data_IF_390110152122
#
_entry.id   IF_390110152122
#
_cell.length_a   1.000
_cell.length_b   1.000
_cell.length_c   1.000
_cell.angle_alpha   90.00
_cell.angle_beta   90.00
_cell.angle_gamma   90.00
#
_symmetry.space_group_name_H-M   'P 1'
#
loop_
_entity.id
_entity.type
_entity.pdbx_description
1 polymer ?
#
# COMPACT_ATOMS: atom_id res chain seq x y z
N UNK A 1 -8.92 -7.05 1.72
CA UNK A 1 -8.84 -6.09 1.03
C UNK A 1 -9.33 -5.52 -0.29
N UNK A 2 -9.55 -4.45 -0.07
CA UNK A 2 -9.81 -3.73 -1.20
C UNK A 2 -8.89 -2.72 -2.10
N UNK A 3 -8.69 -2.96 -2.90
CA UNK A 3 -8.21 -1.18 -3.84
C UNK A 3 -9.34 -0.65 -4.20
N UNK A 4 -8.50 0.54 -4.75
CA UNK A 4 -9.40 1.57 -5.64
C UNK A 4 -9.19 1.56 -6.93
N UNK A 5 -9.98 0.28 -7.34
CA UNK A 5 -10.42 -0.20 -7.76
C UNK A 5 -10.29 0.89 -9.60
N UNK A 6 -11.67 1.85 -9.56
CA UNK A 6 -12.04 2.35 -10.44
C UNK A 6 -10.99 3.64 -10.54
N UNK A 7 -10.04 3.38 -10.24
CA UNK A 7 -9.41 5.18 -9.84
C UNK A 7 -9.42 6.57 -10.29
N UNK A 8 -10.51 6.04 -8.26
CA UNK A 8 -11.60 7.69 -8.36
C UNK A 8 -10.88 8.34 -7.22
N UNK A 9 -10.20 7.67 -6.72
CA UNK A 9 -9.29 8.48 -5.43
C UNK A 9 -9.92 7.59 -4.01
N UNK A 10 -11.04 7.25 -4.16
CA UNK A 10 -11.77 6.45 -3.09
C UNK A 10 -12.12 5.09 -3.40
N UNK A 11 -12.15 4.63 -1.87
CA UNK A 11 -12.56 2.98 -2.21
C UNK A 11 -14.35 3.08 -1.84
N UNK A 12 -15.05 2.39 -2.20
CA UNK A 12 -16.19 2.14 -1.82
C UNK A 12 -16.79 0.74 -2.18
N UNK A 13 -18.51 0.79 -2.10
CA UNK A 13 -19.36 -0.10 -2.51
C UNK A 13 -19.01 -0.69 -4.35
N UNK A 14 -18.50 0.39 -5.02
CA UNK A 14 -18.36 0.15 -6.09
C UNK A 14 -16.89 -0.74 -6.73
N UNK A 15 -15.96 -0.21 -5.72
CA UNK A 15 -15.04 -0.96 -5.69
C UNK A 15 -15.18 -2.18 -5.57
N UNK A 16 -16.12 -2.60 -4.75
CA UNK A 16 -16.13 -4.34 -4.20
C UNK A 16 -16.69 -4.61 -5.26
N UNK A 17 -17.72 -4.15 -5.62
CA UNK A 17 -19.08 -5.22 -6.81
C UNK A 17 -17.46 -4.79 -8.51
N UNK A 18 -16.79 -4.06 -8.41
CA UNK A 18 -15.80 -4.15 -9.17
C UNK A 18 -14.76 -5.31 -9.36
N UNK A 19 -14.34 -5.78 -7.19
CA UNK A 19 -13.53 -6.70 -7.44
C UNK A 19 -14.34 -8.03 -7.37
N UNK A 20 -15.21 -8.29 -7.45
CA UNK A 20 -16.57 -9.67 -7.26
C UNK A 20 -16.98 -9.78 -9.33
N UNK A 21 -16.83 -8.83 -9.62
CA UNK A 21 -17.42 -9.10 -11.39
C UNK A 21 -16.19 -8.65 -11.89
N UNK A 22 -14.96 -8.32 -12.00
CA UNK A 22 -13.66 -8.63 -12.86
C UNK A 22 -12.31 -9.30 -12.17
N UNK A 23 -12.64 -9.68 -11.22
CA UNK A 23 -11.75 -10.38 -10.40
C UNK A 23 -10.53 -9.85 -9.78
N UNK A 24 -9.23 -10.35 -9.75
CA UNK A 24 -8.23 -9.59 -8.88
C UNK A 24 -7.98 -8.27 -9.47
N UNK A 25 -7.29 -7.40 -8.67
CA UNK A 25 -6.88 -6.27 -9.45
C UNK A 25 -5.76 -6.29 -9.34
N UNK A 26 -4.95 -5.91 -10.31
CA UNK A 26 -3.87 -5.91 -10.58
C UNK A 26 -2.41 -4.45 -10.45
N UNK A 27 -1.69 -4.82 -10.19
CA UNK A 27 -0.66 -3.65 -9.64
C UNK A 27 0.22 -4.17 -10.57
N UNK A 28 1.10 -2.48 -11.02
CA UNK A 28 2.17 -2.26 -12.06
C UNK A 28 3.64 -2.40 -11.10
N UNK A 29 4.66 -2.98 -11.44
CA UNK A 29 5.87 -3.03 -10.82
C UNK A 29 6.41 -1.62 -10.81
N UNK A 30 6.86 -0.79 -9.37
CA UNK A 30 7.75 0.50 -9.85
C UNK A 30 8.81 0.67 -10.14
N UNK A 31 9.37 -0.31 -11.58
CA UNK A 31 10.19 -0.52 -11.72
C UNK A 31 11.35 0.76 -12.54
N UNK A 32 11.04 1.88 -12.66
CA UNK A 32 11.06 2.97 -13.47
C UNK A 32 12.34 3.74 -11.87
N UNK A 33 12.67 4.73 -12.15
CA UNK A 33 13.64 5.56 -11.42
C UNK A 33 13.23 6.78 -11.14
N UNK A 34 11.98 7.01 -10.68
CA UNK A 34 11.57 8.27 -10.29
C UNK A 34 11.64 9.24 -9.51
N UNK A 35 12.24 10.33 -9.48
CA UNK A 35 12.63 11.04 -8.89
C UNK A 35 12.48 12.16 -8.37
N UNK A 36 12.21 13.14 -7.00
CA UNK A 36 11.77 14.18 -6.92
C UNK A 36 10.35 15.42 -7.15
N UNK A 37 10.57 16.37 -7.00
CA UNK A 37 9.12 17.33 -6.60
C UNK A 37 9.30 17.73 -8.41
N UNK A 38 9.29 17.36 -9.60
CA UNK A 38 9.11 18.49 -11.25
C UNK A 38 8.79 19.44 -10.54
N UNK A 39 8.18 20.48 -10.53
CA UNK A 39 7.86 21.62 -11.17
C UNK A 39 7.86 22.13 -12.76
N UNK A 40 6.50 21.89 -13.32
CA UNK A 40 6.58 22.34 -14.80
C UNK A 40 7.71 22.85 -15.23
N UNK A 41 8.30 22.78 -16.56
CA UNK A 41 9.44 23.21 -17.44
C UNK A 41 10.72 22.46 -16.85
N UNK A 42 10.96 21.59 -15.91
CA UNK A 42 12.37 20.95 -15.79
C UNK A 42 12.54 19.85 -16.62
N UNK A 43 13.51 19.55 -17.74
CA UNK A 43 13.47 18.63 -18.51
C UNK A 43 13.41 17.50 -17.93
N UNK A 44 12.61 16.19 -18.27
CA UNK A 44 12.61 15.08 -17.97
C UNK A 44 13.28 14.77 -17.97
N UNK A 45 14.00 13.84 -16.88
CA UNK A 45 15.27 12.81 -16.40
C UNK A 45 14.68 11.66 -17.35
N UNK A 46 15.97 11.04 -17.54
CA UNK A 46 15.56 10.03 -18.64
C UNK A 46 15.27 8.51 -17.34
N UNK A 47 15.31 8.99 -16.02
CA UNK A 47 15.28 8.17 -15.34
C UNK A 47 13.72 7.55 -15.19
N UNK A 48 12.81 8.08 -15.71
CA UNK A 48 11.06 7.73 -16.08
C UNK A 48 11.29 6.64 -17.10
N UNK A 49 12.00 5.71 -17.28
CA UNK A 49 11.85 4.89 -18.19
C UNK A 49 12.32 3.20 -17.36
N UNK A 50 10.74 2.51 -17.93
CA UNK A 50 10.84 1.14 -17.36
C UNK A 50 12.20 0.00 -17.40
N UNK A 51 12.02 -0.26 -16.62
CA UNK A 51 13.24 -1.50 -16.16
C UNK A 51 14.81 -0.83 -16.31
N UNK A 52 15.09 0.37 -15.10
CA UNK A 52 16.06 0.57 -14.47
C UNK A 52 17.03 -0.16 -13.62
N UNK A 53 17.82 0.17 -14.01
CA UNK A 53 19.08 -1.04 -13.24
C UNK A 53 19.08 -0.45 -11.56
N UNK A 54 18.03 0.74 -11.56
CA UNK A 54 17.79 1.35 -9.94
C UNK A 54 16.80 1.48 -9.70
N UNK A 55 15.42 0.22 -9.75
CA UNK A 55 14.13 0.72 -9.36
C UNK A 55 14.25 1.43 -8.21
N UNK A 56 13.08 2.29 -8.28
CA UNK A 56 12.22 2.75 -6.95
C UNK A 56 11.97 1.86 -5.85
N UNK A 57 11.26 0.87 -6.36
CA UNK A 57 10.81 -0.57 -5.56
C UNK A 57 12.45 -1.08 -4.84
N UNK A 58 13.27 -0.86 -5.28
CA UNK A 58 14.63 -1.47 -5.37
C UNK A 58 15.36 -0.92 -4.03
N UNK A 59 14.42 0.32 -3.22
CA UNK A 59 15.27 0.56 -1.98
C UNK A 59 14.36 0.51 -0.97
N UNK A 60 13.93 0.88 0.30
CA UNK A 60 13.20 0.81 1.17
C UNK A 60 12.13 2.55 1.55
N UNK A 61 12.33 3.54 0.80
CA UNK A 61 11.37 4.77 0.84
C UNK A 61 11.07 4.86 -0.62
N UNK A 62 9.69 6.03 -0.35
CA UNK A 62 9.77 6.97 -1.44
C UNK A 62 10.26 8.17 -1.77
N UNK A 63 10.87 7.87 -3.31
CA UNK A 63 11.72 8.86 -4.32
C UNK A 63 11.12 10.07 -4.75
N UNK A 64 10.18 10.67 -4.36
CA UNK A 64 9.47 12.03 -4.56
C UNK A 64 8.22 12.01 -4.80
N UNK A 65 7.65 13.05 -5.42
CA UNK A 65 5.86 13.33 -5.85
C UNK A 65 5.95 12.23 -7.10
N UNK A 66 6.89 12.08 -8.10
CA UNK A 66 6.45 11.26 -9.01
C UNK A 66 6.66 9.78 -8.82
N UNK A 67 7.39 9.45 -7.62
CA UNK A 67 7.42 8.06 -7.47
C UNK A 67 5.99 7.65 -6.83
N UNK A 68 5.04 8.90 -5.97
CA UNK A 68 3.94 8.58 -5.50
C UNK A 68 2.71 7.74 -6.88
N UNK A 69 3.05 7.88 -7.71
CA UNK A 69 2.27 7.66 -9.15
C UNK A 69 2.22 6.08 -8.86
N UNK A 70 3.47 5.06 -8.84
CA UNK A 70 3.25 3.94 -9.06
C UNK A 70 2.81 3.31 -7.80
N UNK A 71 2.61 4.01 -7.01
CA UNK A 71 2.13 3.44 -5.26
C UNK A 71 -0.06 3.13 -5.58
N UNK A 72 -0.68 2.26 -5.08
CA UNK A 72 -2.06 2.08 -5.15
C UNK A 72 -2.66 2.38 -3.79
N UNK A 73 -3.90 2.74 -3.67
CA UNK A 73 -4.16 2.58 -2.13
C UNK A 73 -4.76 1.20 -1.54
N UNK A 74 -4.99 0.37 -0.30
CA UNK A 74 -5.46 -0.64 -0.31
C UNK A 74 -6.44 -0.37 0.33
N UNK A 75 -7.69 -1.02 1.07
CA UNK A 75 -8.17 -0.51 2.25
C UNK A 75 -8.02 -2.35 3.09
N UNK A 76 -7.58 -2.14 4.06
CA UNK A 76 -7.65 -3.25 5.31
C UNK A 76 -8.61 -3.09 5.95
N UNK A 77 -9.81 -3.54 5.14
CA UNK A 77 -10.82 -3.77 6.36
C UNK A 77 -11.29 -4.33 6.86
N UNK A 78 -10.67 -4.70 8.34
CA UNK A 78 -10.54 -5.33 9.60
C UNK A 78 -12.01 -4.79 11.14
N UNK A 79 -12.32 -3.87 10.43
CA UNK A 79 -12.96 -3.31 11.60
C UNK A 79 -14.10 -4.02 12.31
N UNK A 80 -15.14 -4.78 11.50
CA UNK A 80 -15.80 -5.57 11.66
C UNK A 80 -15.59 -6.90 12.19
N UNK A 81 -14.03 -6.95 11.88
CA UNK A 81 -13.60 -8.40 12.89
C UNK A 81 -12.80 -8.15 14.07
N UNK A 82 -12.36 -6.63 14.59
CA UNK A 82 -12.00 -6.06 15.58
C UNK A 82 -13.02 -5.85 16.08
N UNK A 83 -14.40 -5.28 16.26
CA UNK A 83 -15.52 -5.74 16.91
C UNK A 83 -16.47 -7.01 17.54
N UNK A 84 -15.61 -7.69 17.06
CA UNK A 84 -16.38 -9.51 17.11
C UNK A 84 -14.85 -9.79 18.56
N UNK A 85 -13.89 -9.38 18.64
CA UNK A 85 -12.68 -9.77 19.87
C UNK A 85 -13.37 -10.19 20.70
N UNK A 86 -13.12 -11.07 21.17
CA UNK A 86 -13.78 -11.71 22.96
C UNK A 86 -13.03 -10.43 23.64
N UNK A 87 -13.56 -10.70 24.91
CA UNK A 87 -12.93 -9.52 26.18
C UNK A 87 -11.68 -10.62 26.61
N UNK A 88 -10.30 -9.56 26.74
CA UNK A 88 -9.41 -9.98 27.24
C UNK A 88 -8.33 -10.86 26.33
N UNK A 89 -8.81 -10.75 24.82
CA UNK A 89 -7.38 -11.20 23.74
C UNK A 89 -7.43 -10.23 23.05
N UNK A 90 -6.35 -10.21 22.68
CA UNK A 90 -5.49 -9.02 21.84
C UNK A 90 -5.04 -9.88 20.38
N UNK A 91 -5.99 -9.44 19.12
CA UNK A 91 -5.46 -9.55 18.11
C UNK A 91 -4.27 -8.89 17.52
N UNK A 92 -2.97 -9.96 17.12
CA UNK A 92 -2.60 -9.40 15.99
C UNK A 92 -2.58 -8.92 14.86
N UNK A 93 -2.63 -7.92 14.14
CA UNK A 93 -2.66 -8.12 12.52
C UNK A 93 -1.25 -8.32 11.56
N UNK A 94 -1.63 -9.13 10.85
CA UNK A 94 -0.05 -9.43 9.39
C UNK A 94 -1.17 -9.54 8.65
N UNK A 95 -0.16 -8.56 7.63
CA UNK A 95 0.15 -8.34 6.24
C UNK A 95 0.76 -10.30 5.62
N UNK A 96 0.06 -11.18 5.05
CA UNK A 96 1.14 -12.01 4.46
C UNK A 96 0.80 -11.56 2.54
N UNK A 97 2.48 -12.08 2.07
CA UNK A 97 2.10 -11.99 0.72
C UNK A 97 4.20 -13.26 0.66
N UNK A 98 3.50 -14.11 0.33
CA UNK A 98 4.84 -15.44 -0.07
C UNK A 98 5.55 -15.29 -0.85
N UNK A 99 5.70 -14.46 -1.58
CA UNK A 99 6.79 -13.82 -2.77
C UNK A 99 7.55 -12.39 -2.35
N UNK A 100 7.23 -11.74 -1.45
CA UNK A 100 7.98 -10.42 -1.60
C UNK A 100 7.58 -9.41 -2.26
N UNK A 101 6.68 -9.75 -2.97
CA UNK A 101 6.60 -8.69 -4.46
C UNK A 101 5.27 -7.45 -4.49
N UNK A 102 5.62 -6.98 -2.83
CA UNK A 102 5.11 -5.79 -2.25
C UNK A 102 5.94 -5.08 -1.59
N UNK A 103 5.61 -3.63 -1.19
CA UNK A 103 5.70 -3.06 -0.08
C UNK A 103 4.80 -1.79 -0.23
N UNK A 104 4.82 -1.46 1.12
CA UNK A 104 3.37 -0.76 1.95
C UNK A 104 4.53 0.54 2.37
N UNK A 105 3.60 1.81 2.68
CA UNK A 105 3.29 2.55 3.19
C UNK A 105 2.34 2.55 4.04
N UNK A 106 2.67 2.78 5.57
CA UNK A 106 1.46 2.84 6.39
C UNK A 106 0.58 4.54 6.44
N UNK A 107 -0.26 4.53 6.36
CA UNK A 107 -0.69 6.20 6.52
C UNK A 107 -2.13 6.65 7.28
N UNK A 108 -2.86 7.14 7.79
CA UNK A 108 -3.68 8.08 8.37
C UNK A 108 -4.85 8.37 7.39
N UNK A 109 -4.79 7.59 5.92
CA UNK A 109 -5.86 7.97 5.01
C UNK A 109 -7.03 6.92 5.22
N UNK A 110 -8.62 7.72 4.74
CA UNK A 110 -10.10 6.93 5.11
C UNK A 110 -9.90 6.65 3.57
N UNK A 111 -11.17 5.21 3.80
CA UNK A 111 -11.78 5.40 2.11
C UNK A 111 -12.71 6.13 1.61
N UNK A 112 -12.39 7.45 2.10
CA UNK A 112 -13.21 8.54 1.54
C UNK A 112 -11.83 9.37 0.92
N UNK A 113 -10.57 9.34 0.90
CA UNK A 113 -9.47 9.84 0.20
C UNK A 113 -8.10 9.48 0.07
N UNK A 114 -8.73 7.75 -0.16
CA UNK A 114 -7.77 7.11 -0.26
C UNK A 114 -6.67 7.49 -1.12
N UNK A 115 -6.85 7.89 -2.48
CA UNK A 115 -5.87 8.62 -3.36
C UNK A 115 -5.49 10.26 -2.79
N UNK A 116 -5.63 10.61 -1.60
CA UNK A 116 -5.19 12.09 -0.99
C UNK A 116 -4.03 12.52 -1.98
N UNK A 117 -2.81 11.23 -1.18
CA UNK A 117 -1.67 10.85 -1.37
C UNK A 117 -0.94 11.84 -3.26
N UNK A 118 -1.71 11.90 -3.95
CA UNK A 118 -1.42 11.79 -5.27
C UNK A 118 -1.63 13.91 -5.18
N UNK A 119 -2.70 14.54 -4.49
CA UNK A 119 -2.77 15.86 -4.60
C UNK A 119 -2.56 16.53 -3.51
N UNK A 120 -2.45 15.75 -2.22
CA UNK A 120 -1.85 16.72 -1.59
C UNK A 120 -0.82 16.02 -1.06
N UNK A 121 -0.08 17.08 -0.37
CA UNK A 121 1.01 16.81 0.57
C UNK A 121 0.43 15.97 2.12
N UNK A 122 1.28 14.65 2.67
CA UNK A 122 1.05 14.22 3.57
C UNK A 122 2.26 13.73 4.84
N UNK A 123 2.05 14.16 5.48
CA UNK A 123 2.89 14.06 6.66
C UNK A 123 2.71 13.00 8.19
N UNK A 124 1.58 12.29 7.38
CA UNK A 124 1.40 10.94 8.31
C UNK A 124 1.64 9.65 7.68
N UNK A 125 2.92 9.37 7.30
CA UNK A 125 2.83 8.02 6.49
C UNK A 125 4.06 7.35 7.10
N UNK A 126 4.07 6.56 6.76
CA UNK A 126 5.58 5.33 7.23
C UNK A 126 5.18 4.78 8.85
N UNK A 127 5.91 3.65 9.24
CA UNK A 127 5.32 3.26 10.30
C UNK A 127 4.74 3.60 11.33
N UNK A 128 5.60 5.09 11.94
CA UNK A 128 5.39 5.82 12.95
C UNK A 128 4.10 6.96 12.48
N UNK A 129 3.38 6.97 11.74
CA UNK A 129 2.67 7.88 10.93
C UNK A 129 3.39 9.33 10.99
N UNK A 130 4.30 9.67 11.08
CA UNK A 130 5.21 10.95 11.12
C UNK A 130 5.98 11.29 9.93
N UNK A 131 6.23 10.72 9.32
CA UNK A 131 7.10 10.92 7.65
C UNK A 131 6.16 11.88 6.70
N UNK A 132 6.73 12.73 5.80
CA UNK A 132 6.16 13.17 4.69
C UNK A 132 5.66 11.61 3.25
N UNK A 133 4.85 11.90 2.74
CA UNK A 133 4.49 10.49 1.62
C UNK A 133 6.05 10.80 0.90
N UNK A 134 6.57 12.06 0.33
CA UNK A 134 7.18 12.18 -1.07
C UNK A 134 8.46 11.51 -0.49
N UNK A 135 9.07 11.12 0.89
CA UNK A 135 9.76 10.74 1.39
C UNK A 135 9.99 9.33 2.61
N UNK A 136 8.67 8.83 2.48
CA UNK A 136 7.79 7.89 3.73
C UNK A 136 9.14 6.23 3.67
N UNK A 137 9.11 5.95 4.63
CA UNK A 137 10.03 4.26 4.47
C UNK A 137 8.88 3.31 4.25
N UNK A 138 9.21 2.27 2.85
CA UNK A 138 8.32 1.36 2.71
C UNK A 138 8.56 0.51 3.39
N UNK A 139 8.05 -0.38 3.36
CA UNK A 139 7.93 -1.73 4.16
C UNK A 139 7.31 -2.84 3.40
N UNK A 140 8.91 -4.02 3.51
CA UNK A 140 8.43 -4.97 2.55
C UNK A 140 7.34 -5.96 3.69
N UNK A 141 6.68 -6.81 2.38
CA UNK A 141 5.53 -7.35 3.14
C UNK A 141 6.05 -8.62 3.13
N UNK A 142 6.77 -9.50 4.23
CA UNK A 142 7.13 -10.71 4.56
C UNK A 142 6.00 -11.42 5.39
N UNK A 143 6.18 -13.03 4.93
CA UNK A 143 5.45 -13.37 5.70
C UNK A 143 4.70 -13.37 7.22
N UNK A 144 5.80 -12.56 8.05
CA UNK A 144 6.00 -11.93 9.30
C UNK A 144 5.74 -10.85 9.63
N UNK A 145 5.23 -9.88 8.78
CA UNK A 145 5.21 -8.69 8.81
C UNK A 145 4.11 -8.35 9.61
N UNK A 146 3.99 -7.74 11.04
CA UNK A 146 3.56 -7.19 11.49
C UNK A 146 2.86 -5.62 11.35
N UNK A 147 1.66 -5.35 11.69
CA UNK A 147 1.36 -3.91 11.68
C UNK A 147 1.91 -3.27 12.79
N UNK A 148 2.30 -1.93 12.82
CA UNK A 148 2.46 -1.51 13.75
C UNK A 148 1.72 -0.56 14.81
N UNK A 149 1.85 -0.89 15.72
CA UNK A 149 0.63 -0.39 16.65
C UNK A 149 -0.50 1.15 16.02
N UNK A 150 0.19 2.12 15.72
CA UNK A 150 -0.26 3.49 15.35
C UNK A 150 -0.95 2.98 14.18
N UNK A 151 -0.55 2.08 13.25
CA UNK A 151 -1.41 1.58 12.02
C UNK A 151 -2.80 0.97 12.56
N UNK A 152 -2.32 0.37 13.70
CA UNK A 152 -3.68 -0.76 14.52
C UNK A 152 -4.26 0.10 14.70
N UNK A 153 -4.44 1.31 15.61
CA UNK A 153 -5.50 2.39 15.67
C UNK A 153 -6.12 2.84 14.60
N UNK A 154 -5.85 3.17 13.31
CA UNK A 154 -6.25 3.58 12.24
C UNK A 154 -7.50 2.18 11.35
N UNK A 155 -6.92 1.13 11.77
CA UNK A 155 -7.98 -0.42 11.45
C UNK A 155 -8.69 -0.18 12.08
N UNK A 156 -8.93 0.30 13.41
CA UNK A 156 -10.36 0.14 14.41
C UNK A 156 -10.75 1.17 13.99
N UNK A 157 -10.71 2.36 13.44
CA UNK A 157 -11.60 3.89 13.25
C UNK A 157 -12.30 3.24 12.05
N UNK A 158 -11.24 2.43 10.93
CA UNK A 158 -12.11 1.71 9.86
C UNK A 158 -11.24 2.36 8.71
N UNK A 159 -9.97 3.45 8.93
CA UNK A 159 -9.09 4.01 8.06
C UNK A 159 -7.97 3.48 7.75
N UNK A 160 -8.31 1.76 7.76
CA UNK A 160 -7.00 0.92 7.53
C UNK A 160 -6.65 1.25 5.78
N UNK A 161 -5.76 2.84 5.35
CA UNK A 161 -5.38 2.77 4.45
C UNK A 161 -4.05 2.68 4.13
N UNK A 162 -3.19 2.01 2.78
CA UNK A 162 -2.19 1.77 3.25
C UNK A 162 -1.93 2.11 1.81
N UNK A 163 -0.67 2.69 1.17
CA UNK A 163 -0.19 2.79 0.06
C UNK A 163 0.73 1.53 -0.09
N UNK A 164 0.07 1.52 -1.29
CA UNK A 164 1.36 -0.36 -1.98
C UNK A 164 1.70 -0.23 -3.61
N UNK A 165 3.14 -0.81 -3.33
CA UNK A 165 3.58 -0.42 -4.86
C UNK A 165 4.16 -2.13 -4.92
N UNK A 166 4.47 -2.44 -6.29
CA UNK A 166 4.99 -3.63 -6.75
C UNK A 166 6.27 -4.10 -6.76
N UNK A 167 6.83 -4.75 -6.17
CA UNK A 167 8.69 -4.85 -6.34
C UNK A 167 9.33 -5.84 -6.93
N UNK A 168 8.12 -6.82 -7.45
CA UNK A 168 8.60 -7.87 -7.71
C UNK A 168 7.59 -8.72 -8.86
N UNK A 169 7.80 -9.33 -10.12
CA UNK A 169 6.54 -9.71 -10.93
C UNK A 169 7.11 -11.28 -10.96
N UNK A 170 6.39 -12.70 -10.82
CA UNK A 170 6.69 -14.01 -10.65
C UNK A 170 7.52 -14.29 -12.42
N UNK A 171 6.91 -13.60 -13.14
CA UNK A 171 7.64 -13.94 -14.54
C UNK A 171 8.04 -12.85 -15.19
N UNK A 172 9.30 -12.77 -15.86
CA UNK A 172 9.94 -11.80 -16.00
C UNK A 172 9.50 -11.52 -17.57
N UNK A 173 9.06 -9.88 -17.75
CA UNK A 173 8.50 -9.62 -18.98
C UNK A 173 6.84 -9.12 -18.80
N UNK A 174 6.56 -8.93 -17.78
CA UNK A 174 5.07 -8.62 -17.52
C UNK A 174 5.17 -7.60 -17.05
N UNK A 175 4.41 -6.33 -17.36
CA UNK A 175 4.09 -5.06 -16.79
C UNK A 175 3.19 -4.83 -15.81
N UNK A 176 2.27 -6.27 -15.50
CA UNK A 176 1.78 -6.32 -13.81
C UNK A 176 1.81 -7.66 -13.37
N UNK A 177 1.77 -7.32 -12.46
CA UNK A 177 1.51 -8.69 -11.74
C UNK A 177 0.29 -9.22 -11.39
N UNK A 178 -0.20 -10.17 -11.84
CA UNK A 178 -1.67 -10.84 -11.59
C UNK A 178 -1.68 -11.40 -10.33
N UNK A 179 -1.62 -11.36 -8.85
CA UNK A 179 -1.72 -11.91 -8.14
C UNK A 179 -3.19 -12.15 -7.07
N UNK A 180 -3.11 -13.49 -7.06
CA UNK A 180 -4.81 -14.58 -6.36
C UNK A 180 -3.90 -13.57 -4.70
N UNK A 181 -4.84 -12.53 -4.16
CA UNK A 181 -4.94 -12.77 -2.53
C UNK A 181 -3.85 -11.97 -2.21
N UNK A 182 -3.38 -10.51 -1.60
CA UNK A 182 -3.17 -9.97 -0.18
C UNK A 182 -4.30 -10.65 0.45
N UNK A 183 -3.47 -11.34 1.75
CA UNK A 183 -5.04 -11.85 2.36
C UNK A 183 -4.23 -11.62 3.94
N UNK A 184 -5.26 -10.64 4.34
CA UNK A 184 -5.10 -10.32 6.00
C UNK A 184 -5.11 -11.40 6.77
N UNK A 185 -4.11 -12.12 7.60
CA UNK A 185 -3.98 -12.75 8.37
C UNK A 185 -4.22 -12.07 9.65
N UNK A 186 -5.23 -12.71 11.08
CA UNK A 186 -5.05 -12.75 12.22
C UNK A 186 -4.17 -13.69 13.25
N UNK A 187 -3.25 -13.52 13.62
CA UNK A 187 -2.88 -14.61 14.57
C UNK A 187 -3.47 -13.63 15.90
N UNK A 188 -3.72 -14.87 16.40
CA UNK A 188 -4.54 -14.87 18.29
C UNK A 188 -3.21 -15.21 18.79
N UNK A 189 -2.78 -14.15 19.79
CA UNK A 189 -2.05 -14.43 20.67
C UNK A 189 -2.34 -14.71 21.64
N UNK A 190 -2.81 -15.62 22.98
CA UNK A 190 -3.08 -16.10 24.40
C UNK A 190 -2.20 -15.00 25.34
N UNK A 191 -2.84 -14.29 26.25
CA UNK A 191 -1.91 -13.51 27.18
C UNK A 191 -1.35 -14.60 27.94
N UNK A 192 0.19 -14.35 28.55
CA UNK A 192 0.71 -15.16 29.26
C UNK A 192 0.41 -15.77 30.41
#
# INVERSE_FOLDING_TARGET
MLPDFNRDRKINDEDQSLLITKGSFRFWINDDEDEGNFTEGKKQDSSNVPWSSSPNHGDNKVSGLRDLLDFFPVWVNVKKLMEKQPEGVIFQFRLRQDDSALKIVYTTLSPGNAGAFLTTPRTSCAPALSQSSEVATTTAIAPSAVFPECFVEQLETGNGIVMAEGAACYEKGKWCCERKGLIPEVQITEPP
#
